data_IF_210966133019
#
_entry.id   IF_210966133019
#
_cell.length_a   1.000
_cell.length_b   1.000
_cell.length_c   1.000
_cell.angle_alpha   90.00
_cell.angle_beta   90.00
_cell.angle_gamma   90.00
#
_symmetry.space_group_name_H-M   'P 1'
#
loop_
_entity.id
_entity.type
_entity.pdbx_description
1 polymer ?
#
# COMPACT_ATOMS: atom_id res chain seq x y z
N UNK A 1 -1.82 7.82 -15.26
CA UNK A 1 -2.61 8.12 -16.38
C UNK A 1 -3.97 8.82 -15.73
N UNK A 2 -4.91 8.21 -14.99
CA UNK A 2 -6.51 8.98 -14.37
C UNK A 2 -5.98 10.86 -14.08
N UNK A 3 -5.14 10.86 -13.44
CA UNK A 3 -4.42 12.05 -13.60
C UNK A 3 -4.50 13.46 -14.53
N UNK A 4 -4.45 12.54 -15.69
CA UNK A 4 -4.04 13.37 -16.69
C UNK A 4 -5.22 13.71 -17.51
N UNK A 5 -5.62 12.78 -17.72
CA UNK A 5 -7.31 12.70 -18.09
C UNK A 5 -8.50 13.85 -17.70
N UNK A 6 -8.01 14.52 -16.58
CA UNK A 6 -9.04 15.25 -15.78
C UNK A 6 -8.61 16.35 -16.43
N UNK A 7 -7.58 16.73 -16.78
CA UNK A 7 -6.82 18.16 -17.65
C UNK A 7 -7.47 18.65 -18.72
N UNK A 8 -7.26 17.67 -19.70
CA UNK A 8 -7.55 17.92 -20.84
C UNK A 8 -9.49 17.47 -21.18
N UNK A 9 -10.35 18.72 -21.73
CA UNK A 9 -11.79 18.18 -21.43
C UNK A 9 -12.14 17.02 -22.53
N UNK A 10 -12.47 15.86 -21.69
CA UNK A 10 -12.29 14.64 -22.13
C UNK A 10 -14.05 14.56 -22.60
N UNK A 11 -14.15 14.01 -23.41
CA UNK A 11 -15.80 13.83 -23.83
C UNK A 11 -15.97 12.89 -22.60
N UNK A 12 -17.61 13.38 -22.32
CA UNK A 12 -18.14 12.45 -21.27
C UNK A 12 -18.40 11.56 -21.56
N UNK A 13 -17.73 10.02 -21.64
CA UNK A 13 -18.12 8.44 -21.99
C UNK A 13 -19.44 8.32 -21.50
N UNK A 14 -20.28 7.76 -22.43
CA UNK A 14 -21.45 7.21 -22.04
C UNK A 14 -21.46 6.15 -21.22
N UNK A 15 -22.69 6.71 -20.63
CA UNK A 15 -23.36 5.27 -19.40
C UNK A 15 -22.99 3.67 -19.98
N UNK A 16 -23.59 3.57 -20.89
CA UNK A 16 -23.42 2.07 -21.58
C UNK A 16 -22.05 1.89 -22.05
N UNK A 17 -20.94 2.61 -22.24
CA UNK A 17 -19.59 2.55 -23.11
C UNK A 17 -18.69 2.82 -20.85
N UNK A 18 -19.40 2.98 -20.33
CA UNK A 18 -18.66 2.69 -18.74
C UNK A 18 -19.02 1.18 -18.35
N UNK A 19 -20.33 0.68 -18.49
CA UNK A 19 -20.79 -0.30 -18.15
C UNK A 19 -19.89 -1.96 -19.37
N UNK A 20 -19.79 -1.30 -20.34
CA UNK A 20 -19.55 -2.26 -21.47
C UNK A 20 -17.84 -2.45 -21.59
N UNK A 21 -16.98 -1.32 -20.29
CA UNK A 21 -15.85 -1.31 -20.34
C UNK A 21 -15.40 -2.01 -18.65
N UNK A 22 -16.80 -1.53 -17.81
CA UNK A 22 -16.26 -2.09 -16.93
C UNK A 22 -16.45 -3.96 -16.66
N UNK A 23 -17.23 -4.26 -17.72
CA UNK A 23 -17.84 -5.72 -17.55
C UNK A 23 -17.00 -6.61 -18.47
N UNK A 24 -15.84 -6.10 -19.30
CA UNK A 24 -14.98 -6.24 -19.71
C UNK A 24 -13.31 -6.42 -18.86
N UNK A 25 -13.68 -5.79 -17.74
CA UNK A 25 -12.20 -5.95 -17.00
C UNK A 25 -11.88 -7.33 -16.41
N UNK A 26 -11.09 -8.21 -16.53
CA UNK A 26 -10.60 -9.24 -15.66
C UNK A 26 -10.23 -9.48 -14.79
N UNK A 27 -10.97 -10.42 -14.27
CA UNK A 27 -11.27 -10.17 -12.68
C UNK A 27 -9.86 -10.61 -12.15
N UNK A 28 -9.62 -10.14 -10.83
CA UNK A 28 -8.51 -10.06 -10.07
C UNK A 28 -8.42 -11.62 -8.94
N UNK A 29 -7.52 -12.61 -9.35
CA UNK A 29 -7.42 -14.08 -8.78
C UNK A 29 -6.42 -13.54 -7.78
N UNK A 30 -6.73 -14.47 -6.98
CA UNK A 30 -5.78 -14.48 -4.73
C UNK A 30 -4.25 -14.68 -5.76
N UNK A 31 -3.86 -15.29 -6.58
CA UNK A 31 -2.02 -15.09 -6.91
C UNK A 31 -1.60 -14.07 -7.11
N UNK A 32 -2.86 -13.11 -7.90
CA UNK A 32 -2.08 -12.09 -8.71
C UNK A 32 -2.25 -10.92 -6.94
N UNK A 33 -2.60 -10.70 -6.11
CA UNK A 33 -2.61 -10.00 -5.08
C UNK A 33 -1.02 -10.79 -4.30
N UNK A 34 -0.79 -11.90 -4.33
CA UNK A 34 0.42 -12.75 -3.90
C UNK A 34 1.29 -11.79 -4.55
N UNK A 35 1.64 -11.98 -5.89
CA UNK A 35 2.21 -11.36 -7.00
C UNK A 35 2.62 -9.81 -6.32
N UNK A 36 1.53 -8.90 -6.47
CA UNK A 36 1.65 -7.65 -5.92
C UNK A 36 2.43 -7.47 -4.89
N UNK A 37 2.33 -8.27 -3.62
CA UNK A 37 3.07 -8.12 -2.22
C UNK A 37 4.29 -8.52 -2.60
N UNK A 38 4.51 -9.65 -3.17
CA UNK A 38 6.16 -10.07 -3.34
C UNK A 38 6.63 -8.78 -4.83
N UNK A 39 6.29 -8.10 -5.54
CA UNK A 39 6.79 -7.25 -5.90
C UNK A 39 7.27 -5.58 -5.45
N UNK A 40 6.14 -5.78 -4.26
CA UNK A 40 6.47 -4.61 -3.10
C UNK A 40 7.16 -4.66 -2.09
N UNK A 41 7.53 -5.91 -2.05
CA UNK A 41 9.05 -6.69 -1.10
C UNK A 41 9.60 -6.50 -1.86
N UNK A 42 10.04 -7.08 -2.99
CA UNK A 42 10.91 -7.09 -4.06
C UNK A 42 11.56 -5.00 -4.23
N UNK A 43 10.97 -4.58 -4.36
CA UNK A 43 11.04 -2.97 -4.45
C UNK A 43 11.46 -2.54 -2.71
N UNK A 44 11.03 -2.75 -2.27
CA UNK A 44 11.87 -2.72 -0.68
C UNK A 44 13.20 -3.15 -0.31
N UNK A 45 13.51 -3.85 -1.05
CA UNK A 45 14.73 -4.28 -0.78
C UNK A 45 15.71 -3.85 -1.74
N UNK A 46 15.25 -3.45 -3.35
CA UNK A 46 16.13 -2.82 -4.32
C UNK A 46 15.39 -1.45 -4.54
N UNK A 47 15.20 -0.51 -4.02
CA UNK A 47 14.77 0.41 -4.56
C UNK A 47 15.22 1.53 -5.40
N UNK A 48 14.31 1.88 -6.37
CA UNK A 48 14.78 2.98 -7.54
C UNK A 48 13.72 4.42 -6.96
N UNK A 49 14.53 5.49 -6.84
CA UNK A 49 13.97 6.52 -6.73
C UNK A 49 13.26 7.08 -7.69
N UNK A 50 13.36 6.88 -8.70
CA UNK A 50 12.44 7.04 -9.98
C UNK A 50 10.94 6.84 -9.67
N UNK A 51 10.70 5.75 -8.40
CA UNK A 51 9.02 5.58 -8.19
C UNK A 51 8.94 3.90 -8.57
N UNK A 52 8.23 3.47 -8.55
CA UNK A 52 7.72 1.71 -8.22
C UNK A 52 7.82 1.94 -9.73
N UNK A 53 6.99 2.43 -11.06
CA UNK A 53 6.69 2.53 -12.40
C UNK A 53 7.88 2.43 -13.30
N UNK A 54 9.23 2.68 -12.28
CA UNK A 54 10.52 2.35 -13.09
C UNK A 54 10.86 1.01 -12.64
N UNK A 55 10.64 0.40 -11.75
CA UNK A 55 10.67 -1.44 -11.94
C UNK A 55 10.37 -1.86 -13.24
N UNK A 56 9.71 -1.53 -14.36
CA UNK A 56 9.05 -1.87 -15.53
C UNK A 56 9.76 -1.53 -16.49
N UNK A 57 10.66 -0.15 -16.64
CA UNK A 57 11.82 0.01 -17.36
C UNK A 57 12.71 -1.29 -17.89
N UNK A 58 12.58 -1.02 -19.06
CA UNK A 58 13.37 -1.85 -20.29
C UNK A 58 14.97 -1.64 -20.67
N UNK A 59 14.86 -0.10 -20.18
CA UNK A 59 16.23 0.57 -20.29
C UNK A 59 17.55 -0.40 -19.73
N UNK A 60 18.37 -0.62 -20.75
CA UNK A 60 19.63 -1.57 -20.04
C UNK A 60 20.43 -0.50 -19.46
N UNK A 61 20.98 -1.19 -18.59
CA UNK A 61 22.32 -0.47 -17.61
C UNK A 61 23.33 -1.59 -17.80
N UNK A 62 24.66 -1.37 -18.95
CA UNK A 62 25.49 -2.03 -19.39
C UNK A 62 25.03 -3.39 -20.05
N UNK A 63 25.54 -4.27 -19.65
CA UNK A 63 24.37 -6.05 -20.40
C UNK A 63 23.69 -6.50 -19.95
N UNK A 64 23.08 -5.97 -19.07
CA UNK A 64 22.29 -6.31 -18.55
C UNK A 64 20.54 -5.61 -18.20
N UNK A 65 19.21 -6.05 -18.18
CA UNK A 65 18.03 -5.70 -18.29
C UNK A 65 18.20 -4.76 -16.65
N UNK A 66 17.85 -3.18 -16.99
CA UNK A 66 18.03 -2.72 -15.38
C UNK A 66 16.71 -3.49 -14.43
N UNK A 67 15.58 -4.54 -14.73
CA UNK A 67 14.62 -4.56 -13.90
C UNK A 67 13.88 -5.72 -14.48
N UNK A 68 13.04 -6.57 -14.12
CA UNK A 68 12.38 -8.12 -14.36
C UNK A 68 11.57 -8.04 -14.05
N UNK A 69 10.49 -7.03 -13.43
CA UNK A 69 8.99 -6.96 -12.53
C UNK A 69 8.12 -7.07 -14.12
N UNK A 70 8.25 -7.25 -15.43
CA UNK A 70 7.56 -7.40 -16.38
C UNK A 70 7.74 -9.35 -16.69
N UNK A 71 8.44 -9.72 -16.14
CA UNK A 71 8.77 -11.35 -15.60
C UNK A 71 7.76 -11.77 -14.86
N UNK A 72 7.19 -11.19 -14.24
CA UNK A 72 5.57 -11.66 -13.17
C UNK A 72 4.42 -11.03 -13.16
N UNK A 73 4.40 -9.54 -13.43
CA UNK A 73 3.20 -9.42 -13.81
C UNK A 73 4.01 -7.58 -14.56
N UNK A 74 2.72 -7.80 -15.79
CA UNK A 74 2.84 -6.06 -16.50
C UNK A 74 2.25 -4.84 -15.61
N UNK A 75 3.19 -3.77 -16.17
CA UNK A 75 2.99 -2.71 -15.07
C UNK A 75 1.48 -1.97 -15.06
N UNK A 76 -0.15 -2.21 -16.07
CA UNK A 76 -0.58 -1.59 -16.19
C UNK A 76 -1.57 -2.96 -15.21
N UNK A 77 -0.98 -4.01 -15.24
CA UNK A 77 -2.07 -5.14 -14.30
C UNK A 77 -1.88 -4.72 -12.73
N UNK A 78 -0.40 -4.76 -12.57
CA UNK A 78 0.00 -4.03 -11.35
C UNK A 78 -0.68 -2.88 -10.37
N UNK A 79 -1.17 -1.80 -11.56
CA UNK A 79 -1.82 -0.63 -11.08
C UNK A 79 -3.14 -0.53 -11.53
N UNK A 80 -3.33 -1.47 -11.67
CA UNK A 80 -4.87 -2.15 -12.22
C UNK A 80 -5.35 -2.66 -10.37
N UNK A 81 -4.91 -3.67 -10.59
CA UNK A 81 -5.33 -4.37 -8.74
C UNK A 81 -4.90 -3.38 -7.64
N UNK A 82 -3.65 -2.55 -8.27
CA UNK A 82 -3.16 -2.12 -6.52
C UNK A 82 -4.29 -0.24 -6.74
N UNK A 83 -5.22 -0.21 -7.51
CA UNK A 83 -6.22 0.85 -7.90
C UNK A 83 -7.62 0.20 -7.15
N UNK A 84 -8.22 -1.12 -7.15
CA UNK A 84 -9.13 -2.06 -6.50
C UNK A 84 -8.77 -2.49 -5.29
N UNK A 85 -7.60 -2.26 -4.84
CA UNK A 85 -7.17 -3.27 -3.72
C UNK A 85 -7.93 -2.24 -2.37
N UNK A 86 -8.92 -3.20 -1.46
CA UNK A 86 -9.74 -2.74 -0.75
C UNK A 86 -10.00 -3.77 0.18
N UNK A 87 -9.19 -3.81 1.85
CA UNK A 87 -10.00 -4.70 2.83
C UNK A 87 -10.89 -4.27 3.62
N UNK A 88 -11.79 -3.54 3.24
CA UNK A 88 -13.38 -3.41 4.13
C UNK A 88 -14.54 -2.60 3.83
N UNK A 89 -15.41 -3.21 3.93
CA UNK A 89 -16.69 -2.51 3.35
C UNK A 89 -16.62 -0.96 3.79
N UNK A 90 -16.76 -0.04 2.82
CA UNK A 90 -17.18 0.91 3.04
C UNK A 90 -18.46 1.07 3.28
N UNK A 91 -19.41 0.53 3.21
CA UNK A 91 -21.19 0.56 3.56
C UNK A 91 -20.87 0.79 5.46
N UNK A 92 -20.24 0.12 5.66
CA UNK A 92 -20.29 -0.80 7.22
C UNK A 92 -20.40 0.52 8.16
N UNK A 93 -21.24 0.64 9.15
CA UNK A 93 -21.12 1.74 9.92
C UNK A 93 -20.14 2.09 10.60
N UNK A 94 -19.62 0.91 10.98
CA UNK A 94 -18.08 1.22 10.99
C UNK A 94 -16.99 2.18 10.98
N UNK A 95 -17.14 2.54 9.60
CA UNK A 95 -16.51 3.10 8.81
C UNK A 95 -17.08 5.00 8.84
N UNK A 96 -17.87 5.03 9.18
CA UNK A 96 -17.74 6.40 9.96
C UNK A 96 -17.15 6.64 11.41
N UNK A 97 -17.08 5.57 12.03
CA UNK A 97 -16.24 5.50 13.71
C UNK A 97 -14.82 5.40 13.53
N UNK A 98 -14.42 4.01 12.78
CA UNK A 98 -13.20 3.91 12.59
C UNK A 98 -12.21 4.81 11.58
N UNK A 99 -11.75 5.81 12.16
CA UNK A 99 -10.57 6.13 11.10
C UNK A 99 -9.59 5.62 10.62
N UNK A 100 -9.22 4.30 11.36
CA UNK A 100 -8.67 3.11 10.34
C UNK A 100 -9.36 1.90 9.63
N UNK A 101 -10.88 2.33 9.22
CA UNK A 101 -11.24 0.98 9.25
C UNK A 101 -11.04 0.35 7.95
N UNK A 102 -10.35 1.26 6.91
CA UNK A 102 -10.16 0.95 5.66
C UNK A 102 -8.71 -0.13 5.63
N UNK A 103 -7.78 0.01 6.49
CA UNK A 103 -6.75 -1.25 7.10
C UNK A 103 -7.21 -1.45 7.95
N UNK A 104 -8.10 -1.53 9.09
CA UNK A 104 -8.60 -2.58 10.34
C UNK A 104 -8.50 -4.15 9.95
N UNK A 105 -8.89 -4.64 8.80
CA UNK A 105 -8.94 -6.28 8.52
C UNK A 105 -6.89 -6.43 8.46
N UNK A 106 -6.19 -5.55 8.32
CA UNK A 106 -4.89 -5.70 7.98
C UNK A 106 -4.49 -5.87 9.25
N UNK A 107 -4.67 -4.87 9.70
CA UNK A 107 -4.01 -5.09 11.52
C UNK A 107 -4.50 -5.69 12.10
N UNK A 108 -5.94 -6.03 12.45
CA UNK A 108 -5.87 -7.03 13.25
C UNK A 108 -5.38 -8.47 12.96
N UNK A 109 -5.33 -8.53 11.26
CA UNK A 109 -4.13 -9.71 11.14
C UNK A 109 -2.52 -9.74 11.68
N UNK A 110 -2.57 -8.73 11.60
CA UNK A 110 -0.77 -8.52 11.99
C UNK A 110 -0.86 -8.37 13.76
N UNK A 111 -1.93 -8.06 14.26
CA UNK A 111 -1.31 -8.39 15.77
C UNK A 111 -2.12 -9.38 16.23
N UNK A 112 -3.05 -10.36 15.10
CA UNK A 112 -3.07 -12.05 15.81
C UNK A 112 -1.71 -12.53 15.35
N UNK A 113 -1.13 -12.31 14.09
CA UNK A 113 0.36 -12.74 14.05
C UNK A 113 1.56 -12.50 14.67
N UNK A 114 1.50 -11.41 15.13
CA UNK A 114 2.43 -10.81 16.15
C UNK A 114 2.48 -11.63 17.75
N UNK A 115 1.22 -11.51 17.84
CA UNK A 115 0.94 -12.39 19.44
C UNK A 115 1.40 -14.00 19.50
N UNK A 116 1.10 -14.26 18.21
CA UNK A 116 1.50 -15.97 17.69
C UNK A 116 2.24 -16.47 17.70
N UNK A 117 3.23 -15.26 16.46
CA UNK A 117 4.67 -16.08 16.54
C UNK A 117 5.57 -15.25 17.54
N UNK A 118 5.49 -14.63 18.39
CA UNK A 118 6.57 -13.81 19.13
C UNK A 118 6.02 -13.92 21.01
N UNK A 119 7.05 -14.78 21.72
CA UNK A 119 6.89 -14.68 23.10
C UNK A 119 7.72 -13.81 23.42
N UNK A 120 7.14 -12.44 24.19
CA UNK A 120 7.39 -11.15 24.84
C UNK A 120 8.24 -11.54 26.03
N UNK A 121 9.76 -11.48 25.67
CA UNK A 121 10.50 -10.63 27.09
C UNK A 121 9.70 -9.88 27.89
N UNK A 122 10.03 -9.55 29.28
CA UNK A 122 9.69 -8.71 29.98
C UNK A 122 9.97 -6.73 29.47
N UNK A 123 11.11 -6.93 28.66
CA UNK A 123 11.67 -5.44 28.57
C UNK A 123 11.05 -5.32 27.68
N UNK A 124 9.80 -4.22 26.89
CA UNK A 124 8.80 -3.41 25.74
C UNK A 124 9.35 -2.32 25.94
N UNK A 125 9.72 -2.20 24.95
CA UNK A 125 9.91 -0.45 24.30
C UNK A 125 8.69 0.17 23.58
N UNK A 126 8.02 1.37 24.59
CA UNK A 126 6.68 1.91 23.85
C UNK A 126 7.61 3.75 23.26
N UNK A 127 7.15 3.65 21.78
CA UNK A 127 7.44 5.14 21.47
C UNK A 127 6.28 5.49 19.95
N UNK A 128 6.82 6.31 19.42
CA UNK A 128 5.98 7.02 18.24
C UNK A 128 6.28 7.10 17.11
N UNK A 129 6.23 6.18 16.40
CA UNK A 129 6.46 6.20 14.64
C UNK A 129 5.38 6.95 13.91
N UNK A 130 5.75 6.88 12.26
CA UNK A 130 5.16 7.82 12.02
C UNK A 130 5.11 7.25 10.40
N UNK A 131 4.08 6.78 9.58
CA UNK A 131 3.95 6.15 8.59
C UNK A 131 4.09 7.32 7.44
N UNK A 132 5.01 7.47 6.66
CA UNK A 132 4.72 8.71 5.75
C UNK A 132 3.81 8.17 4.80
N UNK A 133 2.82 9.65 4.78
CA UNK A 133 1.56 9.75 3.93
C UNK A 133 1.33 11.40 3.81
N UNK A 134 1.69 11.63 2.47
CA UNK A 134 1.34 12.91 2.01
C UNK A 134 -0.25 12.86 1.28
N UNK A 135 -0.76 11.77 1.30
CA UNK A 135 -2.04 11.75 0.48
C UNK A 135 -3.37 12.79 1.65
N UNK A 136 -4.19 13.90 0.53
CA UNK A 136 -5.44 14.19 1.24
C UNK A 136 -6.29 13.15 1.91
N UNK A 137 -6.46 11.84 1.36
CA UNK A 137 -7.37 11.34 1.63
C UNK A 137 -7.21 10.65 2.64
N UNK A 138 -6.12 10.87 3.08
CA UNK A 138 -5.98 9.59 4.82
C UNK A 138 -6.43 10.62 5.62
N UNK A 139 -7.55 10.51 6.12
CA UNK A 139 -8.01 11.14 7.62
C UNK A 139 -7.24 11.11 9.05
N UNK A 140 -6.16 10.25 9.08
CA UNK A 140 -5.23 9.91 10.41
C UNK A 140 -4.16 10.83 10.17
N UNK A 141 -3.79 11.69 9.09
CA UNK A 141 -2.31 12.68 8.29
C UNK A 141 -2.30 13.35 9.81
N UNK A 142 -0.97 13.73 10.37
CA UNK A 142 -0.43 14.72 11.11
C UNK A 142 0.91 15.06 10.43
N UNK A 143 0.96 16.60 10.89
CA UNK A 143 1.71 16.99 10.77
C UNK A 143 3.29 16.69 12.00
N UNK A 144 4.44 16.95 11.91
CA UNK A 144 5.35 16.63 12.85
C UNK A 144 6.44 17.17 12.40
N UNK A 145 7.15 18.42 12.89
CA UNK A 145 8.38 19.04 12.42
C UNK A 145 9.57 18.32 12.81
N UNK A 146 9.25 18.03 13.64
CA UNK A 146 10.38 17.47 14.30
C UNK A 146 11.47 16.05 13.69
N UNK A 147 9.95 15.15 13.17
CA UNK A 147 10.36 13.89 12.04
C UNK A 147 11.01 14.39 10.93
N UNK A 148 11.88 13.50 10.38
CA UNK A 148 12.88 13.24 9.14
C UNK A 148 11.13 13.78 7.97
N UNK A 149 10.61 12.32 8.01
CA UNK A 149 9.17 13.00 7.15
C UNK A 149 8.35 13.24 7.87
N UNK A 150 7.46 14.95 7.48
CA UNK A 150 6.99 15.88 8.15
C UNK A 150 5.64 15.39 8.41
N UNK A 151 4.75 14.52 7.24
CA UNK A 151 3.63 14.70 7.02
C UNK A 151 3.43 12.75 6.74
N UNK A 152 2.44 12.12 7.95
CA UNK A 152 1.99 10.78 7.63
C UNK A 152 0.81 10.85 9.04
N UNK A 153 1.18 9.23 9.27
CA UNK A 153 0.23 8.96 9.99
C UNK A 153 0.75 8.50 11.19
N UNK A 154 0.49 9.04 12.47
CA UNK A 154 1.78 8.16 13.99
C UNK A 154 0.56 7.54 14.50
N UNK A 155 1.55 6.75 14.50
CA UNK A 155 1.17 4.98 15.21
C UNK A 155 2.34 5.20 16.61
N UNK A 156 1.23 4.55 17.65
CA UNK A 156 2.05 4.05 18.86
C UNK A 156 2.92 2.52 18.13
N UNK A 157 3.94 2.40 19.06
CA UNK A 157 4.54 1.04 18.43
C UNK A 157 4.77 0.17 19.94
N UNK A 158 4.60 -1.20 20.50
CA UNK A 158 5.12 -1.59 21.37
C UNK A 158 6.07 -2.93 20.68
N UNK A 159 7.08 -2.64 21.04
CA UNK A 159 8.10 -3.32 20.63
C UNK A 159 8.92 -3.99 21.56
N UNK A 160 9.63 -5.20 21.35
CA UNK A 160 10.48 -6.19 22.23
C UNK A 160 11.82 -5.08 22.30
N UNK A 161 12.38 -4.28 23.77
CA UNK A 161 13.39 -3.97 23.18
C UNK A 161 14.66 -4.39 22.83
N UNK A 162 14.88 -5.82 22.83
CA UNK A 162 16.25 -6.44 22.73
C UNK A 162 15.81 -7.07 21.46
N UNK A 163 14.95 -7.22 20.83
CA UNK A 163 15.00 -7.54 19.29
C UNK A 163 14.41 -6.81 18.40
N UNK A 164 13.87 -5.90 18.58
CA UNK A 164 13.24 -5.28 18.28
C UNK A 164 12.28 -5.13 17.21
N UNK A 165 11.36 -6.60 17.68
CA UNK A 165 10.34 -7.09 17.49
C UNK A 165 9.14 -6.39 17.57
N UNK A 166 8.53 -6.13 16.29
CA UNK A 166 6.72 -5.11 16.81
C UNK A 166 6.15 -6.17 17.03
N UNK A 167 5.41 -5.34 18.73
CA UNK A 167 4.27 -6.54 18.75
C UNK A 167 2.75 -6.38 18.71
N UNK A 168 2.70 -5.04 19.06
CA UNK A 168 1.17 -4.06 18.49
C UNK A 168 1.53 -2.16 18.09
N UNK A 169 0.40 -1.96 17.65
CA UNK A 169 0.43 -0.60 17.56
C UNK A 169 -1.15 -0.16 17.46
N UNK A 170 -0.94 1.25 17.34
CA UNK A 170 -2.45 1.77 17.72
C UNK A 170 -2.38 2.81 16.73
#
# INVERSE_FOLDING_TARGET
MWSQQRRNGGEVEELEDIRSRLASVVDIEPWEVLRVVALLIARMLMPIRKGIAAHWSTKQVGALPTNRFNLFMGKNRFFHIMGYLHFSNNKSPQASIDRAWKIRPVVDVLHRTFARGYQTPPMISFDEATLPSRSRFNPMRQFNKDKPHKWGTKVFVAACAKTACCLRFV
#
